data_IF_754965937059
#
_entry.id   IF_754965937059
#
_cell.length_a   1.000
_cell.length_b   1.000
_cell.length_c   1.000
_cell.angle_alpha   90.00
_cell.angle_beta   90.00
_cell.angle_gamma   90.00
#
_symmetry.space_group_name_H-M   'P 1'
#
loop_
_entity.id
_entity.type
_entity.pdbx_description
1 polymer ?
#
# COMPACT_ATOMS: atom_id res chain seq x y z
N UNK A 1 -11.08 -29.94 -23.64
CA UNK A 1 -10.84 -29.91 -21.58
C UNK A 1 -9.95 -28.70 -21.76
N UNK A 2 -9.78 -27.68 -21.07
CA UNK A 2 -8.60 -26.87 -21.52
C UNK A 2 -7.94 -26.77 -19.71
N UNK A 3 -7.31 -27.68 -19.39
CA UNK A 3 -6.64 -27.88 -18.08
C UNK A 3 -6.00 -26.26 -17.96
N UNK A 4 -6.36 -25.11 -17.29
CA UNK A 4 -5.85 -23.99 -16.99
C UNK A 4 -4.87 -24.18 -15.85
N UNK A 5 -3.64 -24.52 -15.96
CA UNK A 5 -2.47 -25.01 -15.04
C UNK A 5 -2.02 -23.33 -13.82
N UNK A 6 -3.01 -23.39 -12.88
CA UNK A 6 -2.70 -21.93 -11.97
C UNK A 6 -1.34 -21.98 -11.82
N UNK A 7 -0.75 -21.23 -12.47
CA UNK A 7 0.70 -20.85 -12.70
C UNK A 7 0.27 -19.73 -10.68
N UNK A 8 1.30 -20.42 -9.54
CA UNK A 8 1.56 -19.48 -8.16
C UNK A 8 2.34 -18.39 -8.58
N UNK A 9 0.98 -17.51 -9.05
CA UNK A 9 1.48 -15.72 -9.10
C UNK A 9 2.24 -16.30 -7.93
N UNK A 10 3.34 -15.60 -7.59
CA UNK A 10 4.64 -15.14 -6.39
C UNK A 10 3.74 -13.94 -6.26
N UNK A 11 2.85 -13.93 -4.88
CA UNK A 11 2.46 -12.47 -4.34
C UNK A 11 3.38 -11.97 -3.77
N UNK A 12 3.61 -10.94 -4.93
CA UNK A 12 4.79 -9.90 -3.82
C UNK A 12 4.28 -9.28 -2.76
N UNK A 13 4.78 -8.95 -1.42
CA UNK A 13 4.02 -8.87 -0.47
C UNK A 13 4.95 -7.60 -0.31
N UNK A 14 4.23 -6.34 -0.33
CA UNK A 14 5.24 -4.69 -0.23
C UNK A 14 4.18 -4.10 1.36
N UNK A 15 5.03 -3.32 1.91
CA UNK A 15 4.91 -2.96 3.03
C UNK A 15 4.38 -1.33 2.92
N UNK A 16 2.87 -0.98 3.17
CA UNK A 16 2.40 0.23 3.11
C UNK A 16 2.65 0.97 4.45
N UNK A 17 3.81 1.90 4.71
CA UNK A 17 3.33 2.58 5.71
C UNK A 17 2.86 4.47 5.58
N UNK A 18 2.21 4.51 6.43
CA UNK A 18 1.45 6.17 6.53
C UNK A 18 1.77 6.57 7.94
N UNK A 19 1.96 7.94 7.36
CA UNK A 19 2.67 8.87 8.62
C UNK A 19 1.86 9.95 8.66
N UNK A 20 0.90 9.69 9.82
CA UNK A 20 0.41 11.06 9.76
C UNK A 20 0.94 12.08 10.78
N UNK A 21 0.96 12.90 10.36
CA UNK A 21 1.11 14.65 11.24
C UNK A 21 0.12 15.26 11.41
N UNK A 22 0.28 15.82 12.73
CA UNK A 22 0.88 15.82 13.72
C UNK A 22 0.82 14.93 14.67
N UNK A 23 -0.19 14.23 14.14
CA UNK A 23 -0.39 12.99 15.11
C UNK A 23 0.41 11.82 15.05
N UNK A 24 1.68 11.52 15.79
CA UNK A 24 2.36 10.35 16.03
C UNK A 24 1.93 8.87 15.54
N UNK A 25 1.17 8.86 15.11
CA UNK A 25 0.38 7.79 14.43
C UNK A 25 1.32 7.00 13.12
N UNK A 26 1.84 6.39 13.18
CA UNK A 26 2.44 5.20 12.09
C UNK A 26 1.24 4.19 11.80
N UNK A 27 0.21 4.00 10.62
CA UNK A 27 -0.25 2.87 10.46
C UNK A 27 0.60 2.20 9.17
N UNK A 28 0.76 0.99 9.46
CA UNK A 28 1.11 -0.34 8.54
C UNK A 28 0.36 -1.01 8.43
N UNK A 29 0.44 -1.28 6.99
CA UNK A 29 -0.93 -2.16 6.19
C UNK A 29 0.46 -3.26 4.91
N UNK A 30 0.02 -4.33 4.81
CA UNK A 30 0.54 -5.21 4.08
C UNK A 30 -0.23 -5.21 2.84
N UNK A 31 0.10 -4.91 1.70
CA UNK A 31 -0.21 -4.73 0.31
C UNK A 31 0.60 -4.88 -0.58
N UNK A 32 -0.36 -6.02 -1.77
CA UNK A 32 0.60 -7.26 -2.92
C UNK A 32 0.96 -5.87 -3.43
N UNK A 33 2.03 -6.09 -4.65
CA UNK A 33 1.87 -5.74 -5.45
C UNK A 33 0.99 -4.99 -6.86
N UNK A 34 0.22 -5.67 -6.63
CA UNK A 34 -1.10 -5.74 -7.95
C UNK A 34 -2.33 -5.03 -6.99
N UNK A 35 -2.06 -5.19 -5.68
CA UNK A 35 -2.87 -4.22 -4.75
C UNK A 35 -3.15 -2.90 -5.76
N UNK A 36 -4.17 -2.18 -6.45
CA UNK A 36 -3.86 -0.16 -6.92
C UNK A 36 -4.19 0.83 -5.26
N UNK A 37 -4.10 1.94 -5.86
CA UNK A 37 -4.27 2.70 -4.98
C UNK A 37 -5.53 2.61 -4.01
N UNK A 38 -6.84 2.23 -5.25
CA UNK A 38 -7.74 2.28 -4.06
C UNK A 38 -7.98 1.80 -2.36
N UNK A 39 -7.62 0.28 -3.15
CA UNK A 39 -7.53 -0.75 -1.48
C UNK A 39 -6.28 -0.58 -0.75
N UNK A 40 -5.17 0.35 -1.04
CA UNK A 40 -4.02 0.51 -0.45
C UNK A 40 -4.59 1.98 0.60
N UNK A 41 -5.55 3.15 0.47
CA UNK A 41 -6.12 3.92 0.62
C UNK A 41 -7.27 3.69 1.86
N UNK A 42 -8.02 2.32 1.17
CA UNK A 42 -8.90 1.43 2.27
C UNK A 42 -8.54 1.16 3.31
N UNK A 43 -6.94 -0.15 3.22
CA UNK A 43 -6.55 -0.51 4.33
C UNK A 43 -5.97 0.51 5.14
N UNK A 44 -5.66 1.98 4.40
CA UNK A 44 -4.72 3.07 5.47
C UNK A 44 -5.58 3.88 6.25
N UNK A 45 -6.84 3.56 5.30
CA UNK A 45 -8.39 4.39 6.16
C UNK A 45 -7.88 5.75 5.80
N UNK A 46 -7.69 5.98 4.76
CA UNK A 46 -7.28 7.49 3.97
C UNK A 46 -8.37 8.21 4.50
N UNK A 47 -8.43 9.86 5.47
CA UNK A 47 -9.42 10.50 5.34
C UNK A 47 -9.61 11.20 4.08
N UNK A 48 -10.78 11.22 3.54
CA UNK A 48 -11.38 12.10 2.54
C UNK A 48 -10.99 13.56 2.51
N UNK A 49 -10.63 13.89 0.86
CA UNK A 49 -10.16 15.51 1.42
C UNK A 49 -9.39 15.46 1.63
N UNK A 50 -8.07 14.21 2.05
CA UNK A 50 -6.51 14.70 2.04
C UNK A 50 -6.07 14.06 1.23
N UNK A 51 -4.73 14.86 0.95
CA UNK A 51 -4.28 14.69 0.00
C UNK A 51 -2.68 13.59 0.48
N UNK A 52 -2.16 12.95 -0.23
CA UNK A 52 -1.24 11.93 0.68
C UNK A 52 -0.45 11.48 -0.90
N UNK A 53 1.04 11.96 -0.19
CA UNK A 53 2.10 11.48 -1.14
C UNK A 53 2.60 10.01 -1.44
N UNK A 54 2.89 8.88 -2.18
CA UNK A 54 3.26 7.96 -2.31
C UNK A 54 4.50 8.29 -2.54
N UNK A 55 5.43 7.22 -1.46
CA UNK A 55 7.38 7.46 -2.27
C UNK A 55 6.96 5.58 -2.20
N UNK A 56 7.61 5.47 -3.10
CA UNK A 56 7.83 3.60 -3.32
C UNK A 56 9.44 3.23 -3.37
N UNK A 57 9.79 2.68 -2.08
CA UNK A 57 10.81 2.26 -1.82
C UNK A 57 11.04 0.57 -2.30
N UNK A 58 11.80 0.38 -3.80
CA UNK A 58 12.01 -0.88 -3.89
C UNK A 58 12.89 -1.68 -3.02
N UNK A 59 13.68 -0.88 -2.47
CA UNK A 59 14.73 -1.52 -1.98
C UNK A 59 14.51 -2.33 -0.86
N UNK A 60 13.55 -2.16 -0.36
CA UNK A 60 12.98 -2.20 1.11
C UNK A 60 11.45 -3.04 1.11
N UNK A 61 11.41 -2.63 -0.44
CA UNK A 61 9.39 -3.01 -0.84
C UNK A 61 8.33 -2.73 0.11
N UNK A 62 9.01 -1.21 0.27
CA UNK A 62 8.11 -0.56 1.45
C UNK A 62 7.42 0.95 0.41
N UNK A 63 6.11 1.00 0.39
CA UNK A 63 5.34 2.59 0.46
C UNK A 63 5.43 3.81 1.51
N UNK A 64 6.07 4.47 1.83
CA UNK A 64 6.36 5.44 2.31
C UNK A 64 5.21 6.52 2.23
N UNK A 65 3.72 6.37 2.76
CA UNK A 65 3.06 7.79 2.60
C UNK A 65 3.02 8.63 3.58
N UNK A 66 3.24 9.88 2.99
CA UNK A 66 2.17 10.96 4.25
C UNK A 66 1.42 11.92 3.62
N UNK A 67 0.58 11.53 4.30
CA UNK A 67 -0.17 12.88 4.60
C UNK A 67 0.67 14.61 4.20
N UNK A 68 0.08 14.69 2.88
CA UNK A 68 -0.08 16.24 2.21
C UNK A 68 -1.02 17.55 2.98
N UNK A 69 -0.62 18.49 3.28
CA UNK A 69 -1.58 19.41 4.20
C UNK A 69 -2.61 19.64 2.87
#
# INVERSE_FOLDING_TARGET
>A
MNTIKAKKVKTINWTATLRLMPISSVLQCTIEEKDTLAPIATKLKFSEGKEYSFMKDSSTKTYNITRVK
#
